data_IF_608816757998
#
_entry.id   IF_608816757998
#
_cell.length_a   1.000
_cell.length_b   1.000
_cell.length_c   1.000
_cell.angle_alpha   90.00
_cell.angle_beta   90.00
_cell.angle_gamma   90.00
#
_symmetry.space_group_name_H-M   'P 1'
#
loop_
_entity.id
_entity.type
_entity.pdbx_description
1 polymer ?
#
# COMPACT_ATOMS: atom_id res chain seq x y z
N UNK A 1 75.23 20.57 -25.84
CA UNK A 1 74.79 20.48 -27.22
C UNK A 1 74.10 19.11 -27.66
N UNK A 2 72.98 19.46 -28.73
CA UNK A 2 72.10 18.71 -29.45
C UNK A 2 71.85 17.58 -29.84
N UNK A 3 71.04 16.70 -29.66
CA UNK A 3 70.47 15.83 -30.81
C UNK A 3 71.37 13.87 -30.88
N UNK A 4 70.79 12.91 -31.38
CA UNK A 4 69.13 12.61 -31.89
C UNK A 4 69.33 11.17 -31.89
N UNK A 5 68.18 10.65 -31.63
CA UNK A 5 67.42 9.75 -32.46
C UNK A 5 68.08 8.03 -32.52
N UNK A 6 67.14 6.86 -32.79
CA UNK A 6 66.25 6.54 -32.72
C UNK A 6 65.59 4.83 -32.19
N UNK A 7 64.72 4.28 -31.70
CA UNK A 7 64.63 3.09 -31.99
C UNK A 7 62.93 2.91 -31.37
N UNK A 8 62.27 2.44 -32.06
CA UNK A 8 60.75 1.93 -31.91
C UNK A 8 60.32 0.83 -31.31
N UNK A 9 59.88 0.69 -29.64
CA UNK A 9 59.52 0.13 -28.93
C UNK A 9 58.29 0.19 -29.04
N UNK A 10 57.03 -0.82 -30.38
CA UNK A 10 56.31 -1.33 -30.27
C UNK A 10 55.15 -1.68 -29.19
N UNK A 11 54.56 -0.29 -28.72
CA UNK A 11 53.34 -0.95 -27.85
C UNK A 11 51.88 -0.21 -28.51
N UNK A 12 51.64 -1.75 -28.80
CA UNK A 12 50.18 -1.73 -29.21
C UNK A 12 49.46 -1.12 -28.42
N UNK A 13 48.75 -0.09 -28.09
CA UNK A 13 47.91 0.41 -27.07
C UNK A 13 46.44 -0.23 -28.30
N UNK A 14 46.57 -1.33 -27.89
CA UNK A 14 44.94 -1.64 -28.86
C UNK A 14 44.18 -0.99 -27.53
N UNK A 15 43.30 -0.03 -28.14
CA UNK A 15 41.83 0.54 -27.34
C UNK A 15 41.48 -0.51 -26.79
N UNK A 16 40.59 -0.85 -25.25
CA UNK A 16 40.63 -1.04 -24.11
C UNK A 16 39.05 -1.46 -25.08
N UNK A 17 38.77 -2.86 -25.77
CA UNK A 17 37.28 -3.36 -26.25
C UNK A 17 36.48 -3.46 -24.99
N UNK A 18 35.84 -2.66 -24.56
CA UNK A 18 34.77 -2.33 -23.42
C UNK A 18 33.93 -3.27 -23.81
N UNK A 19 34.59 -4.73 -23.56
CA UNK A 19 33.41 -6.29 -23.41
C UNK A 19 32.96 -6.60 -22.14
N UNK A 20 32.32 -5.36 -21.43
CA UNK A 20 31.14 -5.90 -20.91
C UNK A 20 30.36 -6.25 -21.52
N UNK A 21 30.07 -7.73 -21.57
CA UNK A 21 28.94 -8.27 -21.94
C UNK A 21 27.88 -8.15 -20.69
N UNK A 22 27.28 -7.14 -20.69
CA UNK A 22 25.70 -7.05 -19.81
C UNK A 22 25.39 -8.76 -20.18
N UNK A 23 25.61 -9.73 -19.96
CA UNK A 23 24.44 -10.61 -19.88
C UNK A 23 23.29 -10.12 -19.31
N UNK A 24 22.56 -9.63 -20.43
CA UNK A 24 21.34 -9.44 -20.00
C UNK A 24 20.86 -11.02 -19.35
N UNK A 25 21.27 -11.12 -18.21
CA UNK A 25 20.29 -12.38 -17.21
C UNK A 25 19.36 -10.96 -16.84
N UNK A 26 17.90 -11.37 -18.02
CA UNK A 26 16.76 -11.18 -18.26
C UNK A 26 16.69 -12.23 -17.09
N UNK A 27 16.76 -12.52 -15.94
CA UNK A 27 15.61 -13.18 -15.26
C UNK A 27 14.07 -13.31 -16.10
N UNK A 28 13.58 -14.85 -16.89
CA UNK A 28 12.58 -14.81 -16.82
C UNK A 28 11.77 -14.30 -15.50
N UNK A 29 11.46 -12.92 -15.46
CA UNK A 29 10.37 -13.09 -14.04
C UNK A 29 9.39 -13.30 -15.01
N UNK A 30 8.91 -14.62 -14.16
CA UNK A 30 7.57 -15.61 -14.57
C UNK A 30 6.57 -14.28 -13.75
N UNK A 31 6.50 -13.46 -14.47
CA UNK A 31 5.53 -12.75 -14.00
C UNK A 31 4.23 -13.43 -14.53
N UNK A 32 3.90 -14.37 -12.97
CA UNK A 32 3.04 -14.47 -12.66
C UNK A 32 2.46 -13.50 -11.92
N UNK A 33 1.37 -13.09 -12.82
CA UNK A 33 0.49 -11.72 -12.33
C UNK A 33 -0.09 -12.38 -11.37
N UNK A 34 0.79 -11.93 -10.15
CA UNK A 34 0.33 -12.80 -9.05
C UNK A 34 -0.82 -12.64 -8.28
N UNK A 35 -1.77 -13.11 -8.87
CA UNK A 35 -3.35 -13.02 -8.93
C UNK A 35 -3.74 -12.51 -7.06
N UNK A 36 -3.80 -11.07 -7.02
CA UNK A 36 -3.97 -10.64 -5.62
C UNK A 36 -5.46 -10.69 -5.09
N UNK A 37 -5.74 -11.47 -4.66
CA UNK A 37 -6.88 -12.58 -4.07
C UNK A 37 -7.45 -11.11 -3.56
N UNK A 38 -8.53 -11.63 -4.44
CA UNK A 38 -10.19 -10.49 -3.80
C UNK A 38 -10.18 -10.16 -2.56
N UNK A 39 -10.53 -9.28 -2.07
CA UNK A 39 -10.99 -8.97 -0.36
C UNK A 39 -12.80 -8.94 -0.79
N UNK A 40 -12.89 -9.31 0.26
CA UNK A 40 -14.23 -9.17 0.23
C UNK A 40 -14.56 -8.07 0.91
N UNK A 41 -15.70 -7.36 0.31
CA UNK A 41 -16.56 -5.93 1.41
C UNK A 41 -16.38 -6.11 2.76
N UNK A 42 -16.81 -7.04 3.01
CA UNK A 42 -17.40 -8.01 4.36
C UNK A 42 -15.87 -7.82 5.33
N UNK A 43 -14.84 -8.27 4.70
CA UNK A 43 -13.39 -8.58 5.20
C UNK A 43 -12.68 -6.87 5.27
N UNK A 44 -12.76 -6.82 4.27
CA UNK A 44 -12.17 -5.59 4.16
C UNK A 44 -13.24 -4.19 5.43
N UNK A 45 -14.22 -4.33 5.71
CA UNK A 45 -14.98 -3.47 6.76
C UNK A 45 -14.29 -4.29 8.42
N UNK A 46 -14.22 -5.35 8.23
CA UNK A 46 -13.91 -6.12 9.57
C UNK A 46 -12.55 -5.72 10.35
N UNK A 47 -11.78 -5.20 8.87
CA UNK A 47 -10.31 -4.98 9.61
C UNK A 47 -10.34 -3.39 9.92
N UNK A 48 -11.20 -2.30 9.22
CA UNK A 48 -11.50 -1.31 9.45
C UNK A 48 -11.97 -1.21 10.42
N UNK A 49 -12.80 -1.75 10.96
CA UNK A 49 -13.28 -1.80 12.38
C UNK A 49 -12.49 -2.31 13.40
N UNK A 50 -11.99 -3.35 13.03
CA UNK A 50 -10.70 -3.70 14.23
C UNK A 50 -9.81 -2.59 14.13
N UNK A 51 -9.20 -2.05 12.91
CA UNK A 51 -8.42 -0.90 12.90
C UNK A 51 -8.88 0.35 14.32
N UNK A 52 -10.26 0.65 13.67
CA UNK A 52 -10.94 2.00 14.51
C UNK A 52 -10.54 1.12 16.46
N UNK A 53 -10.78 0.34 16.34
CA UNK A 53 -11.07 -0.18 17.31
C UNK A 53 -9.77 -0.51 18.55
N UNK A 54 -8.32 -0.60 17.27
CA UNK A 54 -6.98 -0.70 18.21
C UNK A 54 -7.06 0.05 19.41
N UNK A 55 -7.06 1.22 19.87
CA UNK A 55 -7.51 1.84 20.94
C UNK A 55 -7.87 1.69 22.11
N UNK A 56 -9.22 0.22 22.01
CA UNK A 56 -9.50 0.14 22.95
C UNK A 56 -10.89 1.08 22.87
N UNK A 57 -11.03 2.31 22.14
CA UNK A 57 -12.16 3.36 21.67
C UNK A 57 -12.53 3.61 20.27
N UNK A 58 -13.82 3.53 20.06
CA UNK A 58 -13.75 4.45 18.81
C UNK A 58 -14.56 5.91 19.18
N UNK A 59 -13.63 6.67 18.71
CA UNK A 59 -14.45 8.01 19.15
C UNK A 59 -15.68 7.96 18.24
N UNK A 60 -16.75 9.41 18.18
CA UNK A 60 -17.27 9.52 17.64
C UNK A 60 -17.61 9.90 16.71
N UNK A 61 -16.40 10.59 15.84
CA UNK A 61 -15.86 11.03 14.63
C UNK A 61 -15.69 9.84 13.64
N UNK A 62 -14.59 8.76 14.23
CA UNK A 62 -13.91 7.54 13.63
C UNK A 62 -15.77 6.98 13.64
N UNK A 63 -16.06 6.85 14.34
CA UNK A 63 -17.65 5.76 14.22
C UNK A 63 -18.65 6.55 13.04
N UNK A 64 -18.91 7.75 13.16
CA UNK A 64 -19.23 8.64 11.79
C UNK A 64 -18.95 8.02 10.44
N UNK A 65 -17.61 8.32 10.18
CA UNK A 65 -16.59 8.00 8.79
C UNK A 65 -16.98 6.72 8.67
N UNK A 66 -16.76 5.63 9.71
CA UNK A 66 -16.87 4.13 9.53
C UNK A 66 -18.59 4.21 8.75
N UNK A 67 -19.21 4.41 9.33
CA UNK A 67 -21.12 4.30 8.71
C UNK A 67 -21.10 5.36 7.34
N UNK A 68 -20.58 6.20 6.79
CA UNK A 68 -20.58 6.38 5.65
C UNK A 68 -19.93 5.36 4.92
N UNK A 69 -18.47 5.24 5.43
CA UNK A 69 -18.42 4.31 4.15
C UNK A 69 -18.72 3.14 4.24
N UNK A 70 -19.09 1.96 5.16
CA UNK A 70 -20.55 0.97 5.01
C UNK A 70 -21.42 1.29 4.29
N UNK A 71 -21.88 2.56 3.95
CA UNK A 71 -23.37 3.06 3.71
C UNK A 71 -23.10 3.24 1.69
N UNK A 72 -21.38 3.38 1.85
CA UNK A 72 -20.97 3.49 0.37
C UNK A 72 -20.94 2.46 -0.26
N UNK A 73 -20.66 1.20 0.87
CA UNK A 73 -20.35 -0.39 0.22
C UNK A 73 -21.79 -1.22 -0.43
N UNK A 74 -21.80 -1.31 -1.55
CA UNK A 74 -22.13 -2.77 -2.51
C UNK A 74 -23.07 -3.47 -1.81
N UNK A 75 -23.22 -3.36 -0.26
CA UNK A 75 -23.68 -4.69 0.71
C UNK A 75 -24.94 -5.03 0.98
N UNK A 76 -25.79 -6.07 1.03
CA UNK A 76 -26.59 -6.91 1.15
C UNK A 76 -27.41 -6.51 2.95
N UNK A 77 -28.68 -6.32 3.25
CA UNK A 77 -28.85 -5.59 4.32
C UNK A 77 -28.53 -5.87 5.31
N UNK A 78 -28.31 -7.67 5.81
CA UNK A 78 -27.81 -8.60 6.47
C UNK A 78 -26.71 -8.06 6.79
N UNK A 79 -25.34 -8.44 5.69
CA UNK A 79 -24.24 -7.77 5.55
C UNK A 79 -23.98 -6.25 6.22
N UNK A 80 -24.52 -5.45 5.86
CA UNK A 80 -24.91 -4.06 5.99
C UNK A 80 -25.04 -4.02 7.77
N UNK A 81 -26.52 -4.40 8.11
CA UNK A 81 -26.30 -4.34 10.00
C UNK A 81 -25.23 -5.20 10.51
N UNK A 82 -24.84 -6.00 10.10
CA UNK A 82 -23.60 -6.59 10.97
C UNK A 82 -22.21 -5.85 10.49
N UNK A 83 -22.19 -4.97 9.72
CA UNK A 83 -21.06 -4.32 9.18
C UNK A 83 -21.08 -2.92 10.41
N UNK A 84 -22.77 -2.45 10.55
CA UNK A 84 -23.14 -1.29 11.35
C UNK A 84 -22.66 -1.88 12.92
N UNK A 85 -22.64 -2.82 13.21
CA UNK A 85 -22.62 -3.61 14.85
C UNK A 85 -21.18 -3.53 15.18
N UNK A 86 -20.99 -3.52 14.03
CA UNK A 86 -19.03 -3.58 14.69
C UNK A 86 -18.42 -2.20 14.78
N UNK A 87 -19.38 -1.52 14.80
CA UNK A 87 -18.73 0.04 15.03
C UNK A 87 -19.43 0.50 16.66
N UNK A 88 -20.31 -0.36 16.89
CA UNK A 88 -21.17 -0.52 18.41
C UNK A 88 -20.20 -1.16 19.45
N UNK A 89 -19.91 -2.73 18.80
CA UNK A 89 -19.55 -3.67 19.19
C UNK A 89 -17.30 -4.06 18.62
N UNK A 90 -16.44 -4.22 19.46
CA UNK A 90 -15.50 -4.79 19.11
C UNK A 90 -15.38 -5.51 18.66
N UNK A 91 -14.60 -5.57 17.89
CA UNK A 91 -14.22 -6.58 16.46
C UNK A 91 -12.97 -7.17 16.78
N UNK A 92 -12.65 -8.06 17.49
CA UNK A 92 -11.29 -9.00 17.04
C UNK A 92 -10.56 -9.17 15.96
N UNK A 93 -9.60 -9.59 15.61
CA UNK A 93 -9.62 -10.30 13.55
C UNK A 93 -8.85 -11.85 14.52
N UNK A 94 -9.23 -12.68 14.56
CA UNK A 94 -9.52 -13.73 15.14
C UNK A 94 -8.02 -14.40 13.85
N UNK A 95 -7.22 -14.92 14.59
CA UNK A 95 -6.06 -15.62 13.93
C UNK A 95 -4.81 -15.37 12.94
N UNK A 96 -4.83 -14.11 12.60
CA UNK A 96 -3.94 -13.84 11.79
C UNK A 96 -4.08 -11.67 12.19
N UNK A 97 -2.60 -11.77 12.84
CA UNK A 97 -2.63 -10.24 12.79
C UNK A 97 -2.76 -9.57 11.45
N UNK A 98 -2.83 -8.44 11.41
CA UNK A 98 -3.00 -7.58 9.93
C UNK A 98 -1.44 -7.78 9.11
N UNK A 99 -0.50 -7.76 10.00
CA UNK A 99 0.38 -7.54 9.83
C UNK A 99 1.22 -9.15 9.28
N UNK A 100 0.80 -10.34 8.64
CA UNK A 100 0.80 -11.26 8.23
C UNK A 100 0.29 -11.24 6.47
N UNK A 101 -0.89 -10.53 6.21
CA UNK A 101 -1.38 -10.91 5.42
C UNK A 101 -0.13 -10.30 4.16
N UNK A 102 -0.49 -11.04 3.35
CA UNK A 102 1.00 -10.04 1.97
C UNK A 102 0.99 -8.76 1.59
N UNK A 103 1.59 -8.04 1.10
CA UNK A 103 1.37 -6.91 1.17
C UNK A 103 0.57 -6.21 0.32
N UNK A 104 0.31 -7.06 -0.89
CA UNK A 104 -0.83 -6.59 -1.97
C UNK A 104 -1.92 -7.02 -1.33
N UNK A 105 -2.32 -7.19 -0.67
CA UNK A 105 -3.43 -7.74 0.33
C UNK A 105 -3.98 -6.70 1.22
N UNK A 106 -2.86 -6.50 1.74
CA UNK A 106 -3.21 -4.67 2.69
C UNK A 106 -3.20 -3.58 2.00
N UNK A 107 -2.79 -3.37 0.77
CA UNK A 107 -2.62 -2.06 0.30
C UNK A 107 -3.95 -2.10 -0.56
N UNK A 108 -4.31 -3.38 -1.08
CA UNK A 108 -5.89 -3.17 -1.61
C UNK A 108 -7.06 -2.78 -0.96
N UNK A 109 -7.12 -3.38 0.88
CA UNK A 109 -7.41 -2.68 2.16
C UNK A 109 -7.89 -1.64 2.26
N UNK A 110 -6.17 -1.18 2.30
CA UNK A 110 -6.17 0.05 1.95
C UNK A 110 -6.94 1.37 1.05
N UNK A 111 -6.48 1.01 -0.06
CA UNK A 111 -6.50 1.80 -1.40
C UNK A 111 -8.45 1.65 -1.34
N UNK A 112 -9.04 0.42 -1.23
CA UNK A 112 -10.50 0.68 -1.17
C UNK A 112 -11.10 1.41 0.18
N UNK A 113 -10.38 1.30 1.21
CA UNK A 113 -10.76 2.91 2.58
C UNK A 113 -10.37 4.10 1.97
N UNK A 114 -9.70 4.58 1.24
CA UNK A 114 -8.96 5.94 1.01
C UNK A 114 -10.14 6.45 0.03
N UNK A 115 -9.87 5.33 -1.43
CA UNK A 115 -10.77 5.38 -2.73
C UNK A 115 -12.18 5.84 -1.97
N UNK A 116 -13.01 5.59 -0.98
CA UNK A 116 -14.32 5.80 -0.74
C UNK A 116 -14.12 7.03 0.52
N UNK A 117 -13.37 7.41 0.60
CA UNK A 117 -13.31 8.54 1.75
C UNK A 117 -13.00 9.71 0.67
N UNK A 118 -12.25 9.49 -0.41
CA UNK A 118 -11.83 10.64 -1.54
C UNK A 118 -13.36 10.55 -2.37
N UNK A 119 -14.34 9.94 -2.69
CA UNK A 119 -15.51 10.09 -3.20
C UNK A 119 -16.56 10.76 -2.46
N UNK A 120 -16.06 11.66 -1.09
CA UNK A 120 -16.97 12.12 -0.78
C UNK A 120 -16.60 13.62 -1.08
N UNK A 121 -16.82 14.64 -1.51
CA UNK A 121 -16.35 16.67 -1.61
C UNK A 121 -16.20 17.07 -0.60
N UNK A 122 -16.09 16.18 0.46
CA UNK A 122 -15.76 17.01 2.08
C UNK A 122 -15.29 16.04 2.62
N UNK A 123 -13.52 16.04 2.28
CA UNK A 123 -12.51 15.20 3.45
C UNK A 123 -12.44 16.06 4.77
N UNK A 124 -13.38 15.82 5.59
CA UNK A 124 -13.55 16.40 6.60
C UNK A 124 -11.76 15.61 7.77
N UNK A 125 -11.26 16.46 8.55
CA UNK A 125 -10.18 15.73 9.27
C UNK A 125 -10.29 14.87 9.99
N UNK A 126 -11.53 14.42 10.54
CA UNK A 126 -11.44 13.05 10.91
C UNK A 126 -11.00 11.88 10.08
N UNK A 127 -11.43 11.83 8.53
CA UNK A 127 -11.43 10.94 7.80
C UNK A 127 -10.43 10.35 7.65
N UNK A 128 -9.40 11.96 7.29
CA UNK A 128 -7.91 11.83 6.91
C UNK A 128 -6.98 11.33 8.33
N UNK A 129 -7.74 11.37 9.60
CA UNK A 129 -6.77 10.67 10.36
C UNK A 129 -7.31 9.73 10.83
N UNK A 130 -8.07 8.90 10.48
CA UNK A 130 -8.84 7.22 10.10
C UNK A 130 -7.82 6.85 9.41
N UNK A 131 -7.82 7.49 8.04
CA UNK A 131 -6.87 6.83 6.91
C UNK A 131 -5.44 6.63 7.28
N UNK A 132 -4.63 8.00 8.10
CA UNK A 132 -3.38 7.97 8.74
C UNK A 132 -3.41 6.54 9.27
N UNK A 133 -4.35 6.72 10.21
CA UNK A 133 -4.31 5.57 11.26
C UNK A 133 -4.33 4.05 11.03
N UNK A 134 -4.98 4.24 10.01
CA UNK A 134 -5.22 2.63 9.09
C UNK A 134 -3.86 2.13 8.11
N UNK A 135 -3.25 3.53 7.76
CA UNK A 135 -2.08 3.22 7.18
C UNK A 135 -1.21 2.39 8.08
N UNK A 136 -0.84 2.88 9.16
CA UNK A 136 -0.26 2.96 10.20
C UNK A 136 -0.72 1.15 10.75
N UNK A 137 -1.64 0.75 11.01
CA UNK A 137 -2.30 -0.59 11.49
C UNK A 137 -1.62 -1.95 10.22
N UNK A 138 -1.72 -1.06 8.60
CA UNK A 138 -1.62 -1.75 7.95
C UNK A 138 -0.30 -2.33 7.26
N UNK A 139 0.69 -0.85 8.33
CA UNK A 139 2.36 -1.21 7.79
C UNK A 139 2.43 -0.51 5.82
N UNK A 140 1.76 0.06 5.53
CA UNK A 140 1.68 0.72 4.02
C UNK A 140 2.89 2.22 4.16
N UNK A 141 3.52 2.03 2.78
CA UNK A 141 4.20 3.14 2.94
C UNK A 141 4.38 4.36 2.46
N UNK A 142 4.90 5.61 3.22
CA UNK A 142 3.72 6.91 2.47
C UNK A 142 4.14 7.22 1.03
N UNK A 143 5.17 6.49 0.05
CA UNK A 143 5.22 6.57 -1.54
C UNK A 143 4.22 5.71 -1.77
N UNK A 144 3.25 4.88 -1.12
CA UNK A 144 2.31 4.12 -1.85
C UNK A 144 0.97 4.55 -1.53
N UNK A 145 0.91 5.52 0.14
CA UNK A 145 -0.39 6.21 0.19
C UNK A 145 -0.36 7.21 -0.76
N UNK A 146 0.80 7.75 -1.17
CA UNK A 146 0.59 9.01 -1.86
C UNK A 146 -0.11 9.69 -2.81
N UNK A 147 -0.79 8.55 -3.44
CA UNK A 147 -1.64 8.51 -4.77
C UNK A 147 -3.46 9.38 -3.76
N UNK A 148 -3.31 8.80 -2.94
CA UNK A 148 -4.68 9.43 -2.09
C UNK A 148 -5.21 10.30 -0.95
N UNK A 149 -3.81 10.55 -0.16
CA UNK A 149 -3.49 11.33 1.01
C UNK A 149 -3.39 12.75 0.56
N UNK A 150 -3.91 13.06 -0.97
CA UNK A 150 -2.77 14.51 -1.14
C UNK A 150 -1.69 15.02 -1.34
N UNK A 151 -1.39 15.84 -0.76
CA UNK A 151 -0.17 16.82 -0.40
C UNK A 151 -0.23 16.96 1.44
N UNK A 152 -0.22 16.04 1.80
CA UNK A 152 0.35 16.09 3.26
C UNK A 152 1.23 16.71 3.33
N UNK A 153 1.16 18.21 3.89
CA UNK A 153 1.97 19.24 4.35
C UNK A 153 2.89 19.11 5.40
#
# INVERSE_FOLDING_TARGET
>A
MLSRVTGPGEHDEDPLESGYEIVEDDPEVDEAEEEVPDVSYMDAIRVWASAAWADGVIVPQEAEAMKRIIQGFPLEDDERATAMGWIETRVELDGSPIGEWPYPVRLRVFQAAAEMVACDDEVVESEQAFIVKLRSILRIGIEDAGAFLGPVG
#
